data_IF_718586843753
#
_entry.id   IF_718586843753
#
_cell.length_a   1.000
_cell.length_b   1.000
_cell.length_c   1.000
_cell.angle_alpha   90.00
_cell.angle_beta   90.00
_cell.angle_gamma   90.00
#
_symmetry.space_group_name_H-M   'P 1'
#
loop_
_entity.id
_entity.type
_entity.pdbx_description
1 polymer ?
#
# COMPACT_ATOMS: atom_id res chain seq x y z
N UNK A 1 8.87 37.68 9.85
CA UNK A 1 9.41 36.78 9.06
C UNK A 1 8.06 35.91 9.03
N UNK A 2 8.04 36.53 7.05
CA UNK A 2 6.67 35.45 6.70
C UNK A 2 7.10 34.04 6.77
N UNK A 3 5.92 33.70 7.01
CA UNK A 3 5.98 31.87 7.40
C UNK A 3 6.33 31.19 6.16
N UNK A 4 7.47 30.36 6.16
CA UNK A 4 7.86 29.87 5.02
C UNK A 4 7.10 28.83 4.29
N UNK A 5 6.44 28.09 5.34
CA UNK A 5 5.71 26.90 5.43
C UNK A 5 4.65 27.43 4.22
N UNK A 6 4.08 28.60 3.96
CA UNK A 6 2.81 28.44 3.33
C UNK A 6 3.47 29.00 1.57
N UNK A 7 4.55 29.00 1.47
CA UNK A 7 5.03 29.40 0.02
C UNK A 7 5.68 28.18 -0.19
N UNK A 8 5.85 27.02 0.22
CA UNK A 8 6.07 26.00 -0.11
C UNK A 8 4.76 25.20 -0.79
N UNK A 9 3.66 25.19 0.71
CA UNK A 9 2.47 24.88 0.09
C UNK A 9 2.04 25.17 -1.18
N UNK A 10 2.09 26.45 -1.28
CA UNK A 10 1.52 26.98 -2.60
C UNK A 10 2.26 26.72 -3.85
N UNK A 11 3.68 26.60 -3.78
CA UNK A 11 4.41 26.16 -4.65
C UNK A 11 4.33 24.45 -4.90
N UNK A 12 3.99 23.23 -4.43
CA UNK A 12 3.48 22.49 -4.65
C UNK A 12 2.49 21.93 -5.35
N UNK A 13 1.68 22.95 -4.48
CA UNK A 13 0.03 23.29 -4.90
C UNK A 13 0.26 22.95 -6.97
N UNK A 14 1.59 24.31 -7.07
CA UNK A 14 1.46 24.73 -8.50
C UNK A 14 1.98 23.57 -9.47
N UNK A 15 2.71 22.67 -9.05
CA UNK A 15 3.61 22.01 -9.52
C UNK A 15 3.08 20.15 -9.77
N UNK A 16 1.84 20.19 -8.38
CA UNK A 16 1.06 19.14 -8.73
C UNK A 16 -0.13 19.40 -9.75
N UNK A 17 -0.32 20.18 -10.12
CA UNK A 17 -1.60 20.69 -11.14
C UNK A 17 -0.81 21.37 -12.48
N UNK A 18 0.13 21.91 -12.47
CA UNK A 18 0.78 22.50 -13.58
C UNK A 18 2.16 21.74 -13.93
N UNK A 19 2.71 21.32 -13.63
CA UNK A 19 4.21 20.28 -13.57
C UNK A 19 3.82 18.85 -13.97
N UNK A 20 5.08 18.83 -14.72
CA UNK A 20 5.09 17.24 -14.98
C UNK A 20 3.91 16.27 -14.46
N UNK A 21 4.19 15.16 -15.04
CA UNK A 21 2.86 14.13 -14.08
C UNK A 21 3.44 13.14 -13.52
N UNK A 22 4.98 12.86 -13.51
CA UNK A 22 5.94 12.45 -13.00
C UNK A 22 5.92 12.77 -11.54
N UNK A 23 5.74 14.23 -11.32
CA UNK A 23 6.04 15.01 -9.55
C UNK A 23 4.86 14.53 -9.07
N UNK A 24 3.75 14.50 -9.54
CA UNK A 24 2.52 14.02 -8.77
C UNK A 24 2.85 13.02 -8.71
N UNK A 25 3.36 12.04 -9.28
CA UNK A 25 3.05 10.63 -9.08
C UNK A 25 4.29 10.12 -7.55
N UNK A 26 5.41 11.00 -7.64
CA UNK A 26 6.69 11.33 -7.27
C UNK A 26 5.91 11.42 -6.01
N UNK A 27 5.62 12.57 -6.02
CA UNK A 27 4.77 13.01 -4.06
C UNK A 27 3.65 12.12 -3.85
N UNK A 28 3.04 11.19 -4.30
CA UNK A 28 2.55 10.60 -3.56
C UNK A 28 3.45 9.64 -3.44
N UNK A 29 3.97 8.40 -3.74
CA UNK A 29 4.68 7.66 -3.51
C UNK A 29 5.89 8.16 -2.61
N UNK A 30 6.61 9.43 -2.68
CA UNK A 30 7.14 9.87 -1.38
C UNK A 30 6.42 10.11 -0.31
N UNK A 31 4.80 10.76 -0.23
CA UNK A 31 4.74 11.10 0.93
C UNK A 31 3.89 9.74 1.89
N UNK A 32 3.75 8.34 0.87
CA UNK A 32 3.99 7.57 1.76
C UNK A 32 4.92 6.65 2.33
N UNK A 33 6.08 6.77 1.46
CA UNK A 33 7.44 6.29 2.10
C UNK A 33 8.29 7.17 3.11
N UNK A 34 7.94 8.54 2.82
CA UNK A 34 8.32 9.01 4.27
C UNK A 34 7.00 9.26 5.67
N UNK A 35 6.01 8.78 5.52
CA UNK A 35 5.24 9.85 5.98
C UNK A 35 4.43 8.67 6.84
N UNK A 36 3.84 7.97 5.79
CA UNK A 36 2.66 6.56 6.20
C UNK A 36 3.91 5.32 6.36
N UNK A 37 4.86 5.13 6.45
CA UNK A 37 5.40 4.31 6.09
C UNK A 37 6.36 3.99 7.71
N UNK A 38 6.64 5.26 8.45
CA UNK A 38 7.02 5.63 9.53
C UNK A 38 6.33 4.80 10.40
N UNK A 39 4.75 5.56 10.37
CA UNK A 39 4.04 4.80 11.32
C UNK A 39 3.39 3.37 11.13
N UNK A 40 3.81 2.81 10.23
CA UNK A 40 3.13 1.24 9.86
C UNK A 40 4.91 0.67 10.85
N UNK A 41 5.71 1.44 10.43
CA UNK A 41 7.03 0.37 11.09
C UNK A 41 6.51 0.82 12.76
N UNK A 42 6.32 1.65 13.54
CA UNK A 42 6.28 1.65 14.91
C UNK A 42 5.11 1.04 15.18
N UNK A 43 3.97 0.78 14.34
CA UNK A 43 3.02 0.14 14.69
C UNK A 43 3.42 -1.70 14.88
N UNK A 44 4.32 -2.08 13.95
CA UNK A 44 4.87 -3.37 13.63
C UNK A 44 5.76 -3.56 14.85
N UNK A 45 6.71 -2.59 15.98
CA UNK A 45 7.33 -2.50 17.05
C UNK A 45 6.19 -2.92 18.32
N UNK A 46 4.98 -2.74 17.99
CA UNK A 46 3.96 -2.67 19.21
C UNK A 46 2.99 -3.48 18.81
N UNK A 47 3.63 -4.54 18.29
CA UNK A 47 2.48 -6.00 17.91
C UNK A 47 1.32 -5.32 17.18
N UNK A 48 0.84 -4.00 16.87
CA UNK A 48 -0.64 -3.93 16.54
C UNK A 48 -1.12 -4.57 15.46
N UNK A 49 -1.01 -5.98 15.34
CA UNK A 49 -1.13 -6.30 14.05
C UNK A 49 -2.05 -6.06 13.17
N UNK A 50 -3.22 -5.77 13.96
CA UNK A 50 -4.46 -5.50 12.85
C UNK A 50 -4.53 -4.10 12.36
N UNK A 51 -3.78 -2.89 12.71
CA UNK A 51 -3.06 -1.77 12.21
C UNK A 51 -2.13 -1.63 11.43
N UNK A 52 -1.32 -2.80 10.99
CA UNK A 52 -0.35 -3.22 10.47
C UNK A 52 -1.15 -3.55 9.14
N UNK A 53 -2.01 -4.65 9.12
CA UNK A 53 -2.36 -4.54 7.65
C UNK A 53 -3.59 -4.09 7.08
N UNK A 54 -4.25 -3.43 8.09
CA UNK A 54 -4.89 -1.73 7.36
C UNK A 54 -4.39 -0.78 7.36
N UNK A 55 -3.00 -0.89 7.19
CA UNK A 55 -2.73 0.46 7.09
C UNK A 55 -1.57 -0.33 5.61
N UNK A 56 -0.97 -0.97 5.72
CA UNK A 56 -0.29 -1.56 4.32
C UNK A 56 -1.52 -2.12 3.33
N UNK A 57 -2.64 -2.39 4.05
CA UNK A 57 -3.76 -2.45 2.55
C UNK A 57 -4.40 -1.02 2.16
N UNK A 58 -4.41 -0.36 2.83
CA UNK A 58 -5.10 1.21 2.57
C UNK A 58 -3.92 1.97 1.90
N UNK A 59 -2.53 1.68 1.77
CA UNK A 59 -1.38 1.91 1.46
C UNK A 59 -1.20 1.68 -0.60
N UNK A 60 -1.64 0.59 -0.42
CA UNK A 60 -1.83 -0.53 -1.27
C UNK A 60 -3.10 -0.51 -2.46
N UNK A 61 -4.24 -0.64 -1.76
CA UNK A 61 -4.96 0.49 -2.65
C UNK A 61 -4.94 1.75 -3.11
N UNK A 62 -4.41 2.89 -2.08
CA UNK A 62 -4.46 4.11 -2.64
C UNK A 62 -3.42 4.24 -3.87
N UNK A 63 -2.32 3.28 -4.08
CA UNK A 63 -1.61 3.31 -5.28
C UNK A 63 -2.19 2.81 -6.16
N UNK A 64 -2.73 1.39 -5.74
CA UNK A 64 -3.23 0.48 -7.16
C UNK A 64 -4.37 1.91 -7.81
N UNK A 65 -5.34 2.51 -7.18
CA UNK A 65 -6.23 3.35 -7.56
C UNK A 65 -5.59 4.29 -8.33
N UNK A 66 -4.45 5.10 -7.99
CA UNK A 66 -3.43 6.33 -8.60
C UNK A 66 -2.84 5.51 -10.13
N UNK A 67 -2.15 4.13 -10.17
CA UNK A 67 -1.47 3.53 -11.18
C UNK A 67 -2.46 3.18 -11.88
N UNK A 68 -3.66 2.19 -11.63
CA UNK A 68 -4.47 1.41 -12.58
C UNK A 68 -5.91 2.10 -12.72
N UNK A 69 -6.63 2.71 -11.37
CA UNK A 69 -7.78 3.00 -11.35
C UNK A 69 -8.40 1.74 -10.47
N UNK A 70 -7.88 0.57 -9.79
CA UNK A 70 -8.47 -0.33 -9.85
C UNK A 70 -8.91 -0.26 -7.88
N UNK A 71 -9.86 -0.60 -7.92
CA UNK A 71 -9.85 -0.61 -6.41
C UNK A 71 -10.48 -1.99 -5.88
N UNK A 72 -10.44 -1.95 -4.48
CA UNK A 72 -11.74 -3.62 -3.77
C UNK A 72 -10.03 -4.70 -3.43
N UNK A 73 -10.91 -5.62 -3.86
CA UNK A 73 -9.67 -6.93 -4.33
C UNK A 73 -8.94 -7.19 -5.51
N UNK A 74 -9.54 -6.73 -6.23
CA UNK A 74 -8.77 -6.25 -7.18
C UNK A 74 -7.71 -5.96 -7.65
N UNK A 75 -8.02 -4.55 -6.97
CA UNK A 75 -6.46 -3.17 -6.86
C UNK A 75 -5.74 -3.54 -5.89
N UNK A 76 -6.20 -4.02 -4.62
CA UNK A 76 -4.77 -4.82 -3.72
C UNK A 76 -3.90 -6.10 -4.24
N UNK A 77 -5.15 -7.09 -4.41
CA UNK A 77 -3.82 -8.25 -5.18
C UNK A 77 -3.33 -7.53 -6.16
N UNK A 78 -3.25 -6.44 -7.38
CA UNK A 78 -2.43 -5.92 -8.67
C UNK A 78 -1.22 -5.48 -8.08
N UNK A 79 -1.41 -5.26 -6.92
CA UNK A 79 -0.40 -3.60 -6.09
C UNK A 79 0.41 -5.35 -5.42
N UNK A 80 0.09 -6.20 -4.90
CA UNK A 80 0.72 -6.99 -4.35
C UNK A 80 1.98 -8.15 -5.24
N UNK A 81 1.05 -8.30 -6.22
CA UNK A 81 1.23 -8.72 -7.86
C UNK A 81 2.66 -7.90 -8.36
N UNK A 82 2.29 -6.98 -8.22
CA UNK A 82 3.35 -6.13 -9.04
C UNK A 82 4.94 -5.86 -8.34
N UNK A 83 4.50 -5.55 -7.07
CA UNK A 83 5.65 -5.07 -5.76
C UNK A 83 5.78 -5.31 -4.61
N UNK A 84 4.98 -6.26 -3.88
CA UNK A 84 5.44 -7.39 -2.65
C UNK A 84 5.88 -8.18 -3.14
N UNK A 85 5.00 -9.26 -3.51
CA UNK A 85 5.89 -10.69 -4.47
C UNK A 85 6.90 -11.19 -3.83
N UNK A 86 7.66 -12.03 -4.12
CA UNK A 86 9.17 -12.26 -4.07
C UNK A 86 9.29 -13.68 -5.00
N UNK A 87 10.34 -13.69 -5.34
CA UNK A 87 10.71 -15.10 -6.00
C UNK A 87 10.20 -16.31 -4.96
N UNK A 88 10.40 -16.48 -3.73
CA UNK A 88 10.12 -17.37 -2.72
C UNK A 88 8.46 -17.85 -2.82
N UNK A 89 8.04 -19.28 -2.92
CA UNK A 89 6.79 -19.10 -2.78
C UNK A 89 5.83 -18.73 -1.71
N UNK A 90 6.54 -18.79 -0.69
CA UNK A 90 5.85 -18.35 0.90
C UNK A 90 5.82 -17.15 0.69
N UNK A 91 6.18 -16.34 -0.40
CA UNK A 91 6.48 -14.86 -0.21
C UNK A 91 6.02 -14.16 -1.28
N UNK A 92 4.40 -15.06 -2.06
CA UNK A 92 3.92 -14.84 -2.98
C UNK A 92 2.59 -14.47 -2.52
N UNK A 93 2.14 -13.09 -1.49
CA UNK A 93 1.23 -13.01 -1.22
C UNK A 93 0.34 -12.29 -1.88
N UNK A 94 0.34 -12.28 -3.03
CA UNK A 94 -0.89 -12.07 -4.00
C UNK A 94 -1.91 -13.24 -4.10
N UNK A 95 -1.11 -14.59 -4.22
CA UNK A 95 -1.90 -16.00 -3.89
C UNK A 95 -2.62 -15.73 -2.52
N UNK A 96 -2.38 -15.06 -1.67
CA UNK A 96 -3.39 -14.78 -0.28
C UNK A 96 -4.09 -13.55 -0.51
N UNK A 97 -4.14 -12.47 -1.41
CA UNK A 97 -4.78 -11.68 -1.85
C UNK A 97 -6.17 -11.07 -1.17
N UNK A 98 -7.29 -12.27 -1.07
CA UNK A 98 -8.31 -12.44 -1.37
C UNK A 98 -8.67 -12.90 1.03
N UNK A 99 -7.90 -13.75 0.80
CA UNK A 99 -8.26 -13.81 2.19
C UNK A 99 -7.68 -12.57 2.95
N UNK A 100 -6.29 -12.04 2.85
CA UNK A 100 -5.98 -10.69 3.53
C UNK A 100 -6.90 -9.54 3.56
N UNK A 101 -7.69 -9.22 2.41
CA UNK A 101 -8.65 -8.57 1.90
C UNK A 101 -9.87 -8.73 2.60
N UNK A 102 -10.60 -9.49 2.75
CA UNK A 102 -11.35 -10.32 4.10
C UNK A 102 -11.19 -9.82 5.38
N UNK A 103 -10.08 -10.45 5.25
CA UNK A 103 -9.56 -10.26 6.77
C UNK A 103 -10.06 -8.44 7.39
N UNK A 104 -9.01 -7.79 6.52
CA UNK A 104 -9.27 -6.02 6.65
C UNK A 104 -10.77 -6.22 6.79
N UNK A 105 -12.02 -5.87 6.42
CA UNK A 105 -12.92 -6.04 6.26
C UNK A 105 -13.71 -6.32 7.95
N UNK A 106 -13.26 -8.08 8.08
CA UNK A 106 -13.54 -8.38 9.38
C UNK A 106 -13.40 -7.74 10.75
N UNK A 107 -11.66 -7.04 10.24
CA UNK A 107 -10.54 -5.88 11.45
C UNK A 107 -11.26 -4.60 11.39
N UNK A 108 -11.85 -4.37 10.19
CA UNK A 108 -12.62 -2.75 10.10
C UNK A 108 -14.08 -2.87 11.08
N UNK A 109 -14.81 -4.36 10.66
CA UNK A 109 -15.76 -4.11 11.44
C UNK A 109 -16.24 -5.53 12.45
N UNK A 110 -14.73 -5.46 13.12
CA UNK A 110 -14.96 -6.13 14.31
C UNK A 110 -15.57 -5.68 15.59
N UNK A 111 -16.85 -4.63 15.50
CA UNK A 111 -17.55 -4.46 16.48
C UNK A 111 -18.98 -5.21 15.90
N UNK A 112 -19.25 -6.65 15.15
CA UNK A 112 -20.36 -6.64 14.78
C UNK A 112 -20.49 -8.32 14.36
N UNK A 113 -18.83 -9.14 14.80
CA UNK A 113 -18.94 -10.45 14.26
C UNK A 113 -17.84 -10.93 15.18
N UNK A 114 -18.52 -12.54 15.68
CA UNK A 114 -18.00 -13.58 16.05
C UNK A 114 -18.19 -14.70 15.71
N UNK A 115 -17.34 -14.65 14.04
CA UNK A 115 -17.44 -15.79 13.26
C UNK A 115 -16.25 -16.61 12.90
N UNK A 116 -16.00 -18.05 13.46
CA UNK A 116 -14.81 -18.04 13.24
C UNK A 116 -13.83 -18.26 12.01
N UNK A 117 -12.95 -17.37 11.90
CA UNK A 117 -11.86 -17.04 11.28
C UNK A 117 -10.84 -18.15 11.18
N UNK A 118 -10.31 -18.40 10.01
CA UNK A 118 -9.25 -19.49 9.82
C UNK A 118 -7.85 -18.45 9.29
N UNK A 119 -7.76 -17.42 10.17
CA UNK A 119 -6.51 -16.23 9.62
C UNK A 119 -5.85 -16.10 11.09
N UNK A 120 -4.64 -16.47 11.20
CA UNK A 120 -3.85 -16.14 12.04
C UNK A 120 -2.67 -15.61 12.20
N UNK A 121 -1.77 -14.99 12.85
CA UNK A 121 -0.43 -14.42 12.92
C UNK A 121 0.41 -15.37 13.75
N UNK A 122 1.60 -15.29 13.06
CA UNK A 122 2.88 -15.96 13.55
C UNK A 122 4.27 -15.24 13.41
N UNK A 123 4.58 -14.77 14.11
CA UNK A 123 5.73 -13.76 14.26
C UNK A 123 7.14 -14.75 13.94
N UNK A 124 7.24 -15.66 14.54
CA UNK A 124 8.24 -16.71 14.93
C UNK A 124 8.73 -17.57 13.35
N UNK A 125 7.28 -17.70 12.69
CA UNK A 125 7.64 -18.65 12.03
C UNK A 125 9.00 -17.96 10.25
N UNK A 126 9.49 -18.67 9.85
CA UNK A 126 10.25 -18.53 8.88
C UNK A 126 10.11 -18.42 7.65
N UNK A 127 8.40 -19.23 7.28
CA UNK A 127 7.95 -18.64 6.19
C UNK A 127 6.59 -17.42 6.43
N UNK A 128 6.70 -16.55 4.87
CA UNK A 128 5.93 -15.22 4.99
C UNK A 128 4.76 -16.00 4.77
N UNK A 129 4.03 -16.89 4.53
CA UNK A 129 2.68 -17.41 4.95
C UNK A 129 2.90 -18.98 4.81
N UNK A 130 1.79 -19.48 5.49
CA UNK A 130 1.32 -20.94 4.84
C UNK A 130 -0.01 -21.19 5.57
N UNK A 131 -0.28 -22.17 4.80
CA UNK A 131 -2.18 -23.16 4.86
C UNK A 131 -1.78 -24.33 5.42
N UNK A 132 -2.64 -24.59 6.87
CA UNK A 132 -2.79 -25.68 7.44
C UNK A 132 -3.80 -25.88 7.40
N UNK A 133 -4.24 -27.31 7.03
CA UNK A 133 -5.48 -27.51 7.23
C UNK A 133 -7.30 -26.15 6.98
N UNK A 134 -6.61 -25.72 6.29
CA UNK A 134 -7.67 -24.32 5.79
C UNK A 134 -7.44 -23.10 6.65
N UNK A 135 -6.62 -23.54 7.54
CA UNK A 135 -6.46 -21.88 8.39
C UNK A 135 -4.92 -20.99 7.61
N UNK A 136 -4.88 -19.96 7.28
CA UNK A 136 -3.98 -19.27 6.80
C UNK A 136 -3.07 -18.52 7.81
N UNK A 137 -1.94 -18.80 8.11
CA UNK A 137 -0.69 -18.14 9.28
C UNK A 137 -0.24 -17.63 8.17
N UNK A 138 0.19 -16.14 8.90
CA UNK A 138 0.86 -15.13 8.12
C UNK A 138 2.04 -15.07 9.12
N UNK A 139 3.26 -14.81 8.96
CA UNK A 139 3.91 -13.72 9.02
C UNK A 139 3.96 -12.32 9.23
N UNK A 140 3.68 -11.31 9.99
CA UNK A 140 3.50 -10.16 10.00
C UNK A 140 4.75 -9.30 9.80
N UNK A 141 5.68 -9.63 10.34
CA UNK A 141 6.96 -8.92 10.01
C UNK A 141 7.58 -9.37 8.82
N UNK A 142 7.63 -10.66 7.72
CA UNK A 142 8.03 -10.82 6.53
C UNK A 142 7.21 -9.87 5.75
N UNK A 143 6.06 -10.34 5.93
CA UNK A 143 4.58 -9.59 5.11
C UNK A 143 5.17 -8.07 4.96
N UNK A 144 5.18 -7.08 6.17
CA UNK A 144 5.77 -5.98 6.07
C UNK A 144 6.91 -5.42 5.46
N UNK A 145 8.34 -6.25 5.81
CA UNK A 145 9.55 -6.55 5.20
C UNK A 145 9.15 -6.52 3.82
N UNK A 146 8.31 -7.25 3.06
CA UNK A 146 8.24 -7.13 1.65
C UNK A 146 7.58 -5.58 1.43
N UNK A 147 6.33 -5.35 2.29
CA UNK A 147 5.74 -4.35 1.33
C UNK A 147 7.39 -3.44 1.99
N UNK A 148 7.52 -3.08 2.79
CA UNK A 148 8.74 -2.00 2.55
C UNK A 148 10.06 -1.65 1.72
N UNK A 149 10.61 -3.00 1.37
CA UNK A 149 11.38 -3.34 0.32
C UNK A 149 10.28 -2.74 -0.92
N UNK A 150 9.11 -2.82 -1.73
CA UNK A 150 8.87 -2.08 -2.77
C UNK A 150 9.01 -0.63 -2.95
N UNK A 151 9.08 0.25 -1.66
CA UNK A 151 9.16 1.54 -1.18
C UNK A 151 11.26 1.56 -1.57
N UNK A 152 12.06 0.72 -0.73
CA UNK A 152 13.33 0.82 -0.58
C UNK A 152 14.25 0.64 -2.30
N UNK A 153 13.60 -0.29 -2.64
CA UNK A 153 14.47 -0.70 -3.57
C UNK A 153 13.82 0.01 -4.88
N UNK A 154 12.79 0.99 -4.44
CA UNK A 154 11.86 1.87 -5.65
C UNK A 154 11.39 1.07 -6.97
N UNK A 155 10.92 0.50 -6.48
CA UNK A 155 9.92 -0.56 -7.33
C UNK A 155 8.78 -0.39 -7.81
N UNK A 156 8.08 1.13 -7.14
CA UNK A 156 6.99 1.33 -7.90
C UNK A 156 7.09 2.86 -8.54
N UNK A 157 8.41 3.01 -8.03
CA UNK A 157 9.19 4.12 -9.00
C UNK A 157 9.55 4.08 -9.81
N UNK A 158 10.02 2.87 -10.50
CA UNK A 158 10.78 2.18 -11.44
C UNK A 158 9.76 1.82 -12.41
N UNK A 159 8.69 1.24 -12.27
CA UNK A 159 7.49 0.86 -12.68
C UNK A 159 6.96 1.98 -13.54
N UNK A 160 6.49 3.28 -12.47
CA UNK A 160 5.92 4.14 -12.91
C UNK A 160 7.20 5.10 -13.97
N UNK A 161 8.17 5.35 -13.66
CA UNK A 161 8.97 5.56 -14.97
C UNK A 161 9.30 5.38 -16.09
N UNK A 162 8.76 3.71 -16.13
CA UNK A 162 8.93 3.12 -17.82
C UNK A 162 7.42 3.25 -18.47
N UNK A 163 6.76 4.07 -17.56
CA UNK A 163 5.20 4.29 -18.36
C UNK A 163 5.23 5.12 -19.58
N UNK A 164 4.52 5.25 -20.42
CA UNK A 164 4.92 6.11 -21.80
C UNK A 164 3.62 7.65 -20.73
N UNK A 165 4.28 8.88 -21.65
CA UNK A 165 3.77 9.96 -21.28
C UNK A 165 2.32 10.16 -20.87
N UNK A 166 1.18 9.51 -21.69
CA UNK A 166 -0.12 9.28 -21.99
C UNK A 166 -0.24 8.66 -20.75
N UNK A 167 0.14 7.50 -20.03
CA UNK A 167 -0.39 6.50 -19.30
C UNK A 167 0.02 7.49 -17.76
N UNK A 168 1.35 7.92 -17.37
CA UNK A 168 1.67 8.87 -16.66
C UNK A 168 0.57 9.96 -16.53
N UNK A 169 0.41 10.71 -17.42
CA UNK A 169 -0.66 11.65 -17.66
C UNK A 169 -2.02 11.39 -16.93
N UNK A 170 -2.61 10.09 -17.17
CA UNK A 170 -3.81 9.49 -16.85
C UNK A 170 -3.98 9.25 -15.42
N UNK A 171 -2.86 8.50 -14.76
CA UNK A 171 -2.14 8.83 -13.45
C UNK A 171 -2.43 9.96 -12.58
N UNK A 172 -1.80 10.86 -13.28
CA UNK A 172 -1.61 12.69 -13.04
C UNK A 172 -3.38 12.85 -12.10
N UNK A 173 -4.03 12.50 -13.56
CA UNK A 173 -5.41 13.14 -13.24
C UNK A 173 -6.22 12.25 -12.57
N UNK A 174 -5.93 11.00 -12.29
CA UNK A 174 -6.64 10.37 -10.97
C UNK A 174 -6.24 10.71 -9.82
N UNK A 175 -5.32 10.93 -9.38
CA UNK A 175 -4.25 12.00 -8.44
C UNK A 175 -5.57 12.88 -8.27
N UNK A 176 -5.59 13.93 -8.91
CA UNK A 176 -6.01 15.05 -8.95
C UNK A 176 -7.53 15.04 -8.80
N UNK A 177 -7.73 13.79 -9.64
CA UNK A 177 -9.67 14.02 -9.02
C UNK A 177 -10.29 13.20 -8.24
N UNK A 178 -8.98 12.80 -7.21
CA UNK A 178 -9.80 12.90 -6.01
C UNK A 178 -9.25 14.10 -4.82
N UNK A 179 -8.59 14.78 -5.44
CA UNK A 179 -8.61 15.78 -4.34
C UNK A 179 -9.27 17.59 -4.79
N UNK A 180 -10.23 17.15 -6.40
CA UNK A 180 -10.37 18.56 -7.18
C UNK A 180 -11.76 18.43 -7.16
N UNK A 181 -12.18 17.02 -6.91
CA UNK A 181 -13.92 16.57 -6.89
C UNK A 181 -14.22 16.77 -5.36
N UNK A 182 -15.17 17.87 -5.31
CA UNK A 182 -16.09 18.12 -4.12
C UNK A 182 -17.43 17.77 -4.47
#
# INVERSE_FOLDING_TARGET
>A
MKNRAHRETEYIISEVLNGPPMFSISLLIYSIDKFFNNELSITAENKQTGLLFMGIHAAALTISEALWGLHGQVGYQMFLEKFLDEEQPDREFSKIAKPIHDWRNILAHQFLSSSGHNFDYDYHMEKGYKINNKDLIINPSIYLSCYLRAFKDNRIMNYASKLNKKEQEKIKQRILGKYLQK
#
